data_IF_458306259022
#
_entry.id   IF_458306259022
#
_cell.length_a   1.000
_cell.length_b   1.000
_cell.length_c   1.000
_cell.angle_alpha   90.00
_cell.angle_beta   90.00
_cell.angle_gamma   90.00
#
_symmetry.space_group_name_H-M   'P 1'
#
loop_
_entity.id
_entity.type
_entity.pdbx_description
1 polymer ?
#
# COMPACT_ATOMS: atom_id res chain seq x y z
N UNK A 1 1.62 2.12 29.86
CA UNK A 1 1.13 3.22 29.16
C UNK A 1 2.59 3.70 29.01
N UNK A 2 2.55 3.64 27.31
CA UNK A 2 3.71 4.64 26.79
C UNK A 2 3.08 6.09 26.82
N UNK A 3 4.24 6.35 27.73
CA UNK A 3 4.53 8.38 27.98
C UNK A 3 4.95 8.85 26.61
N UNK A 4 3.66 9.38 25.76
CA UNK A 4 4.08 9.96 24.61
C UNK A 4 5.43 10.30 24.50
N UNK A 5 6.46 10.45 23.73
CA UNK A 5 7.26 11.17 23.56
C UNK A 5 7.23 12.73 23.24
N UNK A 6 7.84 13.48 23.70
CA UNK A 6 7.75 14.94 23.57
C UNK A 6 7.94 15.00 21.74
N UNK A 7 7.51 15.93 21.41
CA UNK A 7 7.71 16.42 19.86
C UNK A 7 9.02 16.14 19.38
N UNK A 8 9.88 16.77 20.06
CA UNK A 8 11.52 16.99 19.88
C UNK A 8 12.23 15.25 19.76
N UNK A 9 11.51 14.30 20.75
CA UNK A 9 12.19 13.13 20.86
C UNK A 9 11.32 12.49 19.28
N UNK A 10 10.36 13.27 19.40
CA UNK A 10 9.13 12.10 18.08
C UNK A 10 9.86 12.30 16.67
N UNK A 11 10.66 13.60 16.79
CA UNK A 11 11.34 14.19 15.44
C UNK A 11 12.64 13.51 15.38
N UNK A 12 12.97 13.52 16.53
CA UNK A 12 14.72 12.82 16.81
C UNK A 12 14.61 11.86 16.29
N UNK A 13 13.40 11.26 17.08
CA UNK A 13 13.15 9.46 16.44
C UNK A 13 13.03 9.18 15.07
N UNK A 14 12.03 9.70 14.45
CA UNK A 14 12.07 9.44 12.90
C UNK A 14 13.48 9.80 12.03
N UNK A 15 14.07 11.03 12.53
CA UNK A 15 15.48 11.31 11.50
C UNK A 15 16.48 10.05 12.03
N UNK A 16 16.79 9.62 13.13
CA UNK A 16 17.85 8.65 13.47
C UNK A 16 17.19 7.19 12.48
N UNK A 17 15.73 6.81 12.88
CA UNK A 17 15.74 5.83 12.11
C UNK A 17 15.58 5.92 10.33
N UNK A 18 15.40 6.86 9.91
CA UNK A 18 15.34 7.12 8.44
C UNK A 18 17.06 6.84 8.28
N UNK A 19 17.39 7.56 8.56
CA UNK A 19 19.07 7.58 8.69
C UNK A 19 19.49 5.65 9.14
N UNK A 20 19.43 5.31 9.68
CA UNK A 20 19.55 3.94 10.16
C UNK A 20 18.89 3.15 9.10
N UNK A 21 18.01 3.59 8.17
CA UNK A 21 17.40 2.67 7.58
C UNK A 21 18.25 2.18 6.51
N UNK A 22 19.20 3.06 5.92
CA UNK A 22 19.89 3.85 4.83
C UNK A 22 21.21 2.48 5.07
N UNK A 23 21.45 2.13 6.04
CA UNK A 23 22.52 1.25 6.82
C UNK A 23 22.46 -0.37 7.26
N UNK A 24 20.78 -0.69 7.13
CA UNK A 24 20.70 -2.52 7.22
C UNK A 24 21.10 -3.00 6.79
N UNK A 25 21.35 -2.81 4.65
CA UNK A 25 21.99 -3.90 3.85
C UNK A 25 22.85 -3.88 4.11
N UNK A 26 24.24 -3.45 5.32
CA UNK A 26 25.42 -3.89 5.21
C UNK A 26 25.32 -4.22 6.89
N UNK A 27 24.89 -3.36 7.74
CA UNK A 27 24.79 -3.60 9.40
C UNK A 27 23.73 -4.54 9.78
N UNK A 28 22.78 -4.98 8.72
CA UNK A 28 21.47 -5.64 9.50
C UNK A 28 20.89 -4.86 10.22
N UNK A 29 19.71 -5.15 10.87
CA UNK A 29 19.04 -4.71 12.28
C UNK A 29 19.79 -4.57 13.62
N UNK A 30 20.62 -4.00 13.65
CA UNK A 30 21.40 -4.17 14.88
C UNK A 30 21.72 -3.12 15.75
N UNK A 31 22.40 -3.06 16.40
CA UNK A 31 22.99 -1.31 17.01
C UNK A 31 24.32 -0.60 16.05
N UNK A 32 24.98 -1.68 15.45
CA UNK A 32 25.65 -1.04 14.24
C UNK A 32 24.96 -0.17 13.43
N UNK A 33 24.10 -0.14 13.02
CA UNK A 33 23.11 0.60 12.46
C UNK A 33 23.05 2.49 12.85
N UNK A 34 22.81 2.24 14.20
CA UNK A 34 22.68 3.19 15.48
C UNK A 34 23.83 4.32 15.42
N UNK A 35 24.71 3.36 15.54
CA UNK A 35 26.36 3.83 16.12
C UNK A 35 26.56 4.78 14.19
N UNK A 36 26.13 3.66 13.12
CA UNK A 36 26.37 4.25 11.79
C UNK A 36 25.62 5.58 11.88
N UNK A 37 24.24 5.85 12.18
CA UNK A 37 23.25 6.43 11.88
C UNK A 37 23.39 7.91 12.54
N UNK A 38 24.03 7.38 13.75
CA UNK A 38 24.39 8.68 14.64
C UNK A 38 25.41 9.80 14.05
N UNK A 39 26.75 8.49 13.75
CA UNK A 39 27.71 9.48 12.95
C UNK A 39 27.52 10.06 11.96
N UNK A 40 26.27 9.98 10.87
CA UNK A 40 25.89 10.67 9.89
C UNK A 40 24.90 11.78 9.59
N UNK A 41 24.30 11.87 11.31
CA UNK A 41 23.20 12.66 12.01
C UNK A 41 24.54 14.05 12.21
N UNK A 42 25.93 14.02 12.89
CA UNK A 42 26.57 14.56 13.75
C UNK A 42 26.19 14.85 15.00
N UNK A 43 25.21 13.95 15.41
CA UNK A 43 24.57 13.52 16.96
C UNK A 43 25.11 13.01 17.67
N UNK A 44 26.89 13.30 17.96
CA UNK A 44 28.01 12.14 19.04
C UNK A 44 27.44 12.77 20.32
N UNK A 45 26.55 13.60 20.63
CA UNK A 45 25.90 14.11 21.64
C UNK A 45 24.53 13.49 22.26
N UNK A 46 24.11 12.98 21.81
CA UNK A 46 22.84 12.23 22.33
C UNK A 46 23.56 10.87 23.28
N UNK A 47 22.95 11.38 24.79
CA UNK A 47 23.14 10.40 25.99
C UNK A 47 22.46 9.39 25.56
N UNK A 48 23.09 8.20 26.09
CA UNK A 48 22.31 6.97 26.44
C UNK A 48 20.50 7.09 27.12
N UNK A 49 20.64 7.84 27.38
CA UNK A 49 19.81 8.04 28.68
C UNK A 49 18.36 8.77 27.53
N UNK A 50 19.11 9.54 26.85
CA UNK A 50 17.57 9.83 25.19
C UNK A 50 17.47 8.85 24.61
N UNK A 51 18.60 7.87 24.25
CA UNK A 51 18.64 6.84 23.45
C UNK A 51 17.46 5.95 23.88
N UNK A 52 17.62 5.41 25.17
CA UNK A 52 16.88 4.43 25.94
C UNK A 52 15.30 5.34 25.88
N UNK A 53 15.08 6.52 26.29
CA UNK A 53 13.76 6.74 26.01
C UNK A 53 13.03 7.25 25.00
N UNK A 54 13.84 7.30 24.15
CA UNK A 54 13.09 7.22 22.60
C UNK A 54 13.06 6.23 22.23
N UNK A 55 13.90 5.06 22.10
CA UNK A 55 13.66 3.76 21.76
C UNK A 55 13.47 2.24 23.14
N UNK A 56 12.63 3.04 24.01
CA UNK A 56 12.13 2.18 25.18
C UNK A 56 11.68 0.39 24.72
N UNK A 57 11.69 -0.12 23.90
CA UNK A 57 11.56 -1.88 23.35
C UNK A 57 12.82 -2.18 22.61
N UNK A 58 14.00 -1.20 22.35
CA UNK A 58 15.08 -1.56 21.98
C UNK A 58 14.92 -0.63 20.69
N UNK A 59 16.20 -0.24 20.04
CA UNK A 59 16.79 0.68 18.84
C UNK A 59 16.35 -0.87 17.19
N UNK A 60 16.81 -2.35 17.58
CA UNK A 60 16.36 -3.08 16.32
C UNK A 60 14.91 -3.38 15.94
N UNK A 61 14.13 -3.27 17.10
CA UNK A 61 12.77 -3.71 16.51
C UNK A 61 12.43 -2.39 16.35
N UNK A 62 12.63 -0.86 16.68
CA UNK A 62 12.03 0.36 16.17
C UNK A 62 11.95 0.31 14.74
N UNK A 63 13.64 0.24 14.49
CA UNK A 63 14.11 0.28 13.14
C UNK A 63 13.32 -0.83 12.29
N UNK A 64 12.70 -2.25 12.53
CA UNK A 64 12.01 -2.91 11.83
C UNK A 64 10.73 -2.28 11.78
N UNK A 65 9.63 -1.61 12.29
CA UNK A 65 8.69 -0.71 12.41
C UNK A 65 8.81 0.08 11.70
N UNK A 66 9.69 0.80 11.63
CA UNK A 66 9.80 1.69 10.95
C UNK A 66 9.85 1.56 9.40
N UNK A 67 10.46 0.61 8.86
CA UNK A 67 10.62 0.20 8.08
C UNK A 67 9.28 -0.64 7.50
N UNK A 68 8.72 -1.27 8.18
CA UNK A 68 7.48 -2.02 7.80
C UNK A 68 6.31 -0.89 7.19
N UNK A 69 6.00 0.53 8.08
CA UNK A 69 5.60 1.76 8.42
C UNK A 69 5.76 2.31 6.84
N UNK A 70 7.17 2.89 6.93
CA UNK A 70 7.69 3.75 5.71
C UNK A 70 7.33 3.06 4.19
N UNK A 71 7.33 1.68 3.75
CA UNK A 71 6.93 0.93 2.93
C UNK A 71 5.56 0.14 2.92
N UNK A 72 4.68 0.31 4.09
CA UNK A 72 3.06 0.41 4.04
C UNK A 72 3.10 1.56 3.16
N UNK A 73 3.14 2.64 3.65
CA UNK A 73 2.99 4.36 3.25
C UNK A 73 3.31 4.53 1.97
N UNK A 74 4.52 3.99 1.50
CA UNK A 74 4.92 4.17 0.22
C UNK A 74 3.91 3.22 -0.86
N UNK A 75 3.72 1.83 -0.38
CA UNK A 75 2.83 1.55 -1.29
C UNK A 75 1.23 1.57 -1.25
N UNK A 76 0.98 2.55 0.15
CA UNK A 76 -0.66 3.06 -0.31
C UNK A 76 -0.55 4.07 -0.91
N UNK A 77 0.46 5.26 -1.31
CA UNK A 77 1.04 6.04 -2.06
C UNK A 77 0.48 5.63 -3.42
N UNK A 78 1.11 4.69 -3.73
CA UNK A 78 1.00 4.37 -5.14
C UNK A 78 -0.04 3.76 -5.41
N UNK A 79 -1.10 3.11 -4.66
CA UNK A 79 -1.88 2.18 -4.88
C UNK A 79 -2.87 3.72 -5.08
N UNK A 80 -2.60 4.76 -4.39
CA UNK A 80 -3.89 5.82 -4.51
C UNK A 80 -3.50 6.47 -5.66
N UNK A 81 -2.50 6.31 -5.89
CA UNK A 81 -1.88 7.46 -7.41
C UNK A 81 -2.73 6.15 -8.55
N UNK A 82 -2.60 4.96 -8.55
CA UNK A 82 -3.11 4.28 -9.55
C UNK A 82 -4.30 4.22 -9.10
N UNK A 83 -4.98 3.29 -8.41
CA UNK A 83 -6.35 2.87 -8.20
C UNK A 83 -7.03 4.29 -7.56
N UNK A 84 -7.49 5.30 -7.31
CA UNK A 84 -8.30 6.06 -6.82
C UNK A 84 -9.22 6.52 -7.87
N UNK A 85 -10.08 6.74 -6.91
CA UNK A 85 -11.52 7.41 -8.75
C UNK A 85 -10.85 8.07 -9.51
N UNK A 86 -10.14 9.26 -9.12
CA UNK A 86 -9.94 10.35 -9.90
C UNK A 86 -8.79 9.88 -11.19
N UNK A 87 -7.50 9.07 -10.82
CA UNK A 87 -6.76 8.43 -11.60
C UNK A 87 -7.14 7.40 -12.54
N UNK A 88 -8.48 6.67 -11.94
CA UNK A 88 -9.26 5.71 -12.89
C UNK A 88 -9.92 7.13 -13.92
N UNK A 89 -11.07 7.77 -13.38
CA UNK A 89 -11.61 8.82 -14.49
C UNK A 89 -10.65 9.44 -15.28
N UNK A 90 -9.43 9.81 -15.19
CA UNK A 90 -8.49 10.80 -15.57
C UNK A 90 -7.80 9.03 -17.13
N UNK A 91 -7.95 8.17 -16.61
CA UNK A 91 -7.33 6.93 -17.32
C UNK A 91 -8.46 6.98 -18.72
N UNK A 92 -9.81 6.74 -17.77
CA UNK A 92 -10.87 6.93 -18.92
C UNK A 92 -11.09 8.29 -19.99
N UNK A 93 -10.85 9.19 -19.45
CA UNK A 93 -10.77 10.26 -20.54
C UNK A 93 -9.92 11.05 -21.08
N UNK A 94 -8.46 10.21 -20.89
CA UNK A 94 -7.52 9.83 -21.92
C UNK A 94 -8.12 8.55 -22.71
N UNK A 95 -8.71 7.72 -22.79
CA UNK A 95 -9.06 6.67 -23.85
C UNK A 95 -10.89 6.30 -23.90
N UNK A 96 -11.36 7.70 -23.96
CA UNK A 96 -12.97 7.92 -23.81
C UNK A 96 -13.37 7.05 -24.96
N UNK A 97 -12.69 6.78 -26.08
CA UNK A 97 -13.49 6.07 -27.34
C UNK A 97 -12.92 4.51 -27.00
N UNK A 98 -11.74 4.36 -26.11
CA UNK A 98 -11.59 2.68 -25.75
C UNK A 98 -12.22 2.36 -25.03
N UNK A 99 -12.75 3.51 -24.21
CA UNK A 99 -13.99 3.14 -22.52
C UNK A 99 -15.55 2.69 -23.09
N UNK A 100 -15.66 3.44 -24.29
CA UNK A 100 -16.64 3.27 -24.71
C UNK A 100 -16.70 2.51 -25.57
N UNK A 101 -15.96 1.89 -26.54
CA UNK A 101 -15.74 0.57 -26.93
C UNK A 101 -16.02 -0.43 -26.07
N UNK A 102 -15.69 -0.62 -25.03
CA UNK A 102 -14.90 -1.34 -24.03
C UNK A 102 -13.88 -2.15 -24.50
N UNK A 103 -13.00 -1.66 -24.99
CA UNK A 103 -11.52 -2.52 -25.23
C UNK A 103 -10.66 -1.43 -23.74
N UNK A 104 -10.94 -0.46 -23.18
CA UNK A 104 -10.04 0.04 -22.11
C UNK A 104 -10.39 -1.44 -21.06
N UNK A 105 -9.19 -1.62 -20.53
CA UNK A 105 -9.14 -2.72 -19.53
C UNK A 105 -9.17 -1.80 -17.87
N UNK A 106 -10.09 -1.58 -17.47
CA UNK A 106 -10.14 -1.11 -16.03
C UNK A 106 -10.02 -1.96 -14.91
N UNK A 107 -9.00 -1.14 -13.80
CA UNK A 107 -8.26 -2.07 -12.79
C UNK A 107 -9.26 -3.36 -12.27
N UNK A 108 -8.86 -4.20 -11.87
CA UNK A 108 -9.90 -5.83 -11.25
C UNK A 108 -8.56 -5.69 -9.25
N UNK A 109 -9.49 -6.45 -8.62
CA UNK A 109 -9.09 -6.77 -7.49
C UNK A 109 -7.19 -7.45 -8.05
N UNK A 110 -7.35 -8.06 -8.15
CA UNK A 110 -5.98 -8.85 -9.10
C UNK A 110 -5.04 -7.53 -9.20
N UNK A 111 -5.27 -6.59 -10.17
CA UNK A 111 -4.59 -5.73 -10.71
C UNK A 111 -3.97 -5.09 -9.40
N UNK A 112 -4.87 -4.37 -8.39
CA UNK A 112 -4.66 -4.34 -6.98
C UNK A 112 -3.70 -5.23 -6.22
N UNK A 113 -4.32 -6.49 -5.92
CA UNK A 113 -3.67 -6.88 -5.26
C UNK A 113 -2.05 -7.36 -5.67
N UNK A 114 -1.54 -7.25 -6.79
CA UNK A 114 -0.61 -7.62 -7.71
C UNK A 114 0.60 -6.81 -7.46
N UNK A 115 0.13 -5.04 -7.73
CA UNK A 115 0.39 -3.97 -7.67
C UNK A 115 1.10 -4.02 -6.18
N UNK A 116 0.18 -3.88 -5.02
CA UNK A 116 0.65 -4.03 -3.47
C UNK A 116 1.83 -4.46 -3.19
N UNK A 117 1.60 -6.11 -3.52
CA UNK A 117 2.27 -6.73 -3.19
C UNK A 117 3.78 -6.64 -3.74
N UNK A 118 3.79 -6.98 -5.38
CA UNK A 118 5.47 -6.21 -5.60
C UNK A 118 5.59 -5.41 -5.28
N UNK A 119 4.86 -4.24 -5.11
CA UNK A 119 5.58 -3.01 -4.38
C UNK A 119 6.10 -2.69 -3.33
N UNK A 120 5.71 -3.60 -2.12
CA UNK A 120 6.12 -4.09 -1.52
C UNK A 120 6.69 -5.24 -1.30
N UNK A 121 7.44 -6.07 -2.13
CA UNK A 121 8.62 -7.08 -2.16
C UNK A 121 9.95 -5.91 -3.00
N UNK A 122 9.32 -5.17 -3.62
CA UNK A 122 10.90 -4.55 -4.30
C UNK A 122 11.12 -3.41 -3.22
N UNK A 123 10.17 -3.15 -2.20
CA UNK A 123 11.00 -2.10 -1.36
C UNK A 123 11.86 -2.84 -0.26
N UNK A 124 11.20 -4.44 0.15
CA UNK A 124 11.86 -5.38 1.10
C UNK A 124 13.36 -6.07 0.41
N UNK A 125 13.07 -6.19 -0.47
CA UNK A 125 14.62 -7.06 -1.96
C UNK A 125 15.42 -6.98 -1.33
N UNK A 126 15.73 -5.30 -0.83
CA UNK A 126 17.57 -4.80 -1.02
C UNK A 126 17.85 -5.09 0.97
N UNK A 127 16.77 -5.29 1.97
CA UNK A 127 16.97 -6.58 2.84
C UNK A 127 16.85 -7.59 2.92
N UNK A 128 16.74 -8.07 2.52
CA UNK A 128 16.37 -9.73 2.00
C UNK A 128 16.99 -10.77 2.76
N UNK A 129 18.60 -10.07 2.63
CA UNK A 129 19.77 -10.85 3.44
C UNK A 129 19.57 -11.04 4.94
N UNK A 130 18.93 -9.64 5.78
CA UNK A 130 18.99 -9.26 7.20
C UNK A 130 17.23 -9.40 7.21
N UNK A 131 16.33 -9.95 6.53
CA UNK A 131 15.06 -9.76 6.87
C UNK A 131 14.65 -11.09 7.62
N UNK A 132 15.09 -12.38 7.88
CA UNK A 132 14.93 -13.32 9.06
C UNK A 132 15.36 -12.72 10.11
N UNK A 133 16.07 -11.77 10.25
CA UNK A 133 16.42 -11.56 11.87
C UNK A 133 15.02 -10.36 12.01
N UNK A 134 14.70 -9.84 11.18
CA UNK A 134 13.58 -8.42 11.83
C UNK A 134 12.34 -9.05 12.14
N UNK A 135 12.34 -10.17 11.13
CA UNK A 135 11.35 -11.59 11.58
C UNK A 135 11.02 -12.04 12.56
N UNK A 136 12.94 -12.46 12.89
CA UNK A 136 12.61 -12.96 14.64
C UNK A 136 12.63 -11.63 16.08
N UNK A 137 12.66 -10.61 15.38
CA UNK A 137 12.43 -9.37 16.10
C UNK A 137 11.22 -9.62 16.21
N UNK A 138 10.11 -8.95 15.36
CA UNK A 138 8.63 -9.46 15.50
C UNK A 138 8.03 -9.81 16.21
N UNK A 139 8.51 -11.50 15.82
CA UNK A 139 7.93 -12.53 16.35
C UNK A 139 7.94 -12.91 18.02
N UNK A 140 8.90 -11.99 18.49
CA UNK A 140 8.97 -11.71 20.03
C UNK A 140 7.68 -11.27 20.67
N UNK A 141 6.66 -12.15 22.03
CA UNK A 141 5.72 -12.01 22.38
C UNK A 141 5.60 -10.81 22.82
N UNK A 142 6.38 -9.76 23.19
CA UNK A 142 6.25 -8.32 23.31
C UNK A 142 6.30 -7.18 22.04
N UNK A 143 6.39 -8.08 20.97
CA UNK A 143 6.49 -6.92 19.47
C UNK A 143 5.01 -7.68 18.91
N UNK A 144 4.77 -8.46 18.64
CA UNK A 144 3.83 -9.77 18.13
C UNK A 144 2.28 -8.84 17.94
N UNK A 145 2.03 -7.86 18.82
CA UNK A 145 0.76 -7.04 18.86
C UNK A 145 0.86 -5.65 17.37
N UNK A 146 2.36 -4.98 17.96
CA UNK A 146 2.91 -4.06 16.86
C UNK A 146 2.83 -4.82 15.17
N UNK A 147 3.38 -5.93 15.40
CA UNK A 147 4.05 -7.02 13.80
C UNK A 147 2.17 -6.81 13.54
N UNK A 148 1.49 -7.45 13.77
CA UNK A 148 -0.15 -7.68 13.83
C UNK A 148 -0.82 -6.71 13.69
N UNK A 149 -0.47 -5.30 14.20
CA UNK A 149 -1.16 -3.88 14.03
C UNK A 149 -1.01 -3.48 11.67
N UNK A 150 0.70 -3.45 11.98
CA UNK A 150 1.42 -3.00 10.64
C UNK A 150 0.86 -3.94 9.88
N UNK A 151 1.31 -5.87 9.88
CA UNK A 151 0.65 -6.21 8.79
C UNK A 151 -0.96 -6.22 8.62
N UNK A 152 -1.77 -6.11 9.51
CA UNK A 152 -3.53 -5.11 9.52
C UNK A 152 -3.70 -4.16 8.38
N UNK A 153 -2.72 -2.90 9.05
CA UNK A 153 -2.61 -1.80 8.47
C UNK A 153 -2.08 -2.19 6.60
N UNK A 154 -1.37 -2.66 6.50
CA UNK A 154 -0.94 -3.02 4.83
C UNK A 154 -2.05 -4.12 4.20
N UNK A 155 -2.54 -4.82 4.66
CA UNK A 155 -3.69 -6.21 4.49
C UNK A 155 -4.99 -4.93 3.90
N UNK A 156 -4.98 -3.95 4.94
CA UNK A 156 -6.62 -3.33 5.33
C UNK A 156 -6.54 -2.13 4.14
N UNK A 157 -5.45 -1.78 3.76
CA UNK A 157 -4.91 -0.91 2.43
C UNK A 157 -5.17 -0.92 1.33
N UNK A 158 -4.41 -2.44 1.15
CA UNK A 158 -4.63 -3.10 0.17
C UNK A 158 -6.46 -3.71 -0.23
N UNK A 159 -7.26 -4.30 0.53
CA UNK A 159 -8.41 -4.58 0.72
C UNK A 159 -9.14 -3.53 0.30
N UNK A 160 -8.88 -2.26 0.79
CA UNK A 160 -9.93 -1.23 0.53
C UNK A 160 -9.66 -0.65 -1.27
N UNK A 161 -8.50 -0.43 -1.52
CA UNK A 161 -8.33 -0.52 -2.91
C UNK A 161 -8.91 -1.43 -3.85
N UNK A 162 -8.91 -2.91 -3.70
CA UNK A 162 -9.40 -3.96 -4.58
C UNK A 162 -10.78 -3.58 -4.34
N UNK A 163 -11.63 -3.53 -3.13
CA UNK A 163 -13.22 -2.89 -3.29
C UNK A 163 -13.44 -1.69 -4.58
N UNK A 164 -12.51 -0.97 -4.17
CA UNK A 164 -13.14 0.15 -4.61
C UNK A 164 -12.60 0.01 -6.42
N UNK A 165 -11.81 -0.83 -6.88
CA UNK A 165 -11.46 -1.33 -7.86
C UNK A 165 -12.68 -1.88 -8.88
N UNK A 166 -12.91 -3.05 -7.95
CA UNK A 166 -14.36 -3.89 -8.56
C UNK A 166 -15.54 -3.23 -8.31
N UNK A 167 -15.77 -2.49 -7.55
CA UNK A 167 -17.06 -1.72 -7.55
C UNK A 167 -17.13 -0.40 -8.08
N UNK A 168 -16.51 -0.13 -8.58
CA UNK A 168 -16.15 1.14 -9.37
C UNK A 168 -16.32 0.63 -11.14
N UNK A 169 -15.60 -0.40 -11.66
CA UNK A 169 -15.41 -1.90 -12.76
C UNK A 169 -17.22 -1.73 -12.85
N UNK A 170 -18.07 -2.63 -11.35
CA UNK A 170 -19.29 -2.73 -11.66
C UNK A 170 -20.02 -1.07 -11.83
N UNK A 171 -20.13 -0.26 -11.37
CA UNK A 171 -20.82 0.95 -11.86
C UNK A 171 -20.25 1.49 -12.51
N UNK A 172 -19.36 1.32 -13.32
CA UNK A 172 -19.05 2.12 -14.73
C UNK A 172 -19.73 1.70 -15.97
N UNK A 173 -20.10 0.08 -15.78
CA UNK A 173 -20.63 -0.46 -16.75
C UNK A 173 -22.44 0.29 -17.56
N UNK A 174 -22.77 0.55 -16.29
CA UNK A 174 -23.89 1.49 -16.72
C UNK A 174 -23.78 2.75 -17.55
N UNK A 175 -22.88 3.09 -17.07
CA UNK A 175 -22.30 4.86 -17.11
C UNK A 175 -21.87 4.62 -18.46
N UNK A 176 -20.68 3.34 -18.86
CA UNK A 176 -20.50 3.33 -20.73
C UNK A 176 -21.70 2.81 -20.98
N UNK A 177 -22.69 2.52 -20.79
CA UNK A 177 -24.22 2.23 -21.66
C UNK A 177 -24.78 3.27 -21.93
N UNK A 178 -24.68 4.54 -20.83
CA UNK A 178 -25.23 5.46 -21.09
C UNK A 178 -24.46 6.57 -22.04
N UNK A 179 -22.77 6.81 -22.17
CA UNK A 179 -21.72 7.68 -23.15
C UNK A 179 -22.04 7.07 -24.51
N UNK A 180 -22.34 5.96 -24.42
CA UNK A 180 -22.62 4.84 -25.67
C UNK A 180 -23.96 5.41 -26.39
N UNK A 181 -24.97 6.09 -25.44
CA UNK A 181 -26.42 6.33 -26.32
C UNK A 181 -25.76 7.18 -26.94
N UNK A 182 -26.66 6.95 -28.59
CA UNK A 182 -26.84 8.32 -29.16
C UNK A 182 -27.14 9.74 -29.01
N UNK A 183 -27.64 10.23 -27.67
CA UNK A 183 -27.57 11.35 -27.22
C UNK A 183 -26.24 12.27 -26.52
N UNK A 184 -25.39 11.46 -25.74
CA UNK A 184 -23.94 11.57 -25.75
C UNK A 184 -23.04 10.93 -26.28
N UNK A 185 -23.20 10.66 -27.27
CA UNK A 185 -21.98 10.41 -28.54
C UNK A 185 -22.15 11.57 -29.08
N UNK A 186 -23.13 11.97 -29.66
CA UNK A 186 -23.00 13.55 -30.18
C UNK A 186 -22.55 14.57 -29.04
N UNK A 187 -22.51 14.54 -27.97
CA UNK A 187 -21.53 15.32 -26.97
C UNK A 187 -19.99 15.14 -27.19
N UNK A 188 -19.82 14.05 -27.13
CA UNK A 188 -18.58 13.67 -26.77
C UNK A 188 -17.68 13.98 -28.15
N UNK A 189 -18.13 14.08 -29.35
CA UNK A 189 -17.89 13.93 -30.35
C UNK A 189 -17.55 15.57 -31.32
N UNK A 190 -18.29 16.19 -30.11
CA UNK A 190 -18.39 18.09 -30.35
C UNK A 190 -16.88 18.48 -30.00
N UNK A 191 -16.18 17.44 -28.64
CA UNK A 191 -14.99 17.82 -28.42
C UNK A 191 -15.48 19.41 -27.39
N UNK A 192 -16.95 19.58 -27.04
CA UNK A 192 -16.73 20.77 -26.13
C UNK A 192 -16.11 20.24 -24.43
N UNK A 193 -15.27 20.93 -24.40
CA UNK A 193 -15.12 21.27 -23.02
C UNK A 193 -15.75 22.23 -22.15
N UNK A 194 -16.26 21.55 -20.71
CA UNK A 194 -16.64 21.79 -20.06
C UNK A 194 -16.40 23.30 -19.57
N UNK A 195 -16.76 24.15 -18.64
CA UNK A 195 -16.29 25.73 -18.33
C UNK A 195 -15.10 25.38 -17.65
N UNK A 196 -14.62 24.17 -16.89
CA UNK A 196 -13.71 23.55 -16.51
C UNK A 196 -12.65 23.05 -16.81
N UNK A 197 -12.64 22.96 -17.98
CA UNK A 197 -11.68 22.08 -19.28
C UNK A 197 -12.00 20.61 -19.44
N UNK A 198 -12.79 20.27 -18.73
CA UNK A 198 -13.07 18.61 -18.73
C UNK A 198 -13.75 17.94 -20.07
N UNK A 199 -13.50 17.11 -20.13
CA UNK A 199 -14.58 16.36 -21.50
C UNK A 199 -15.82 16.02 -21.39
N UNK A 200 -16.69 16.11 -21.78
CA UNK A 200 -18.48 15.79 -21.72
C UNK A 200 -18.53 14.38 -20.39
N UNK A 201 -17.66 13.46 -21.42
CA UNK A 201 -17.56 12.33 -20.09
C UNK A 201 -16.89 12.11 -19.09
N UNK A 202 -15.77 12.74 -18.32
CA UNK A 202 -15.17 12.60 -17.48
C UNK A 202 -16.04 13.40 -16.30
N UNK A 203 -16.45 14.81 -17.08
CA UNK A 203 -17.79 15.42 -16.11
C UNK A 203 -18.94 14.45 -16.09
N UNK A 204 -19.24 14.37 -16.46
CA UNK A 204 -20.70 12.84 -16.20
C UNK A 204 -20.06 11.80 -15.30
N UNK A 205 -19.22 11.28 -14.87
CA UNK A 205 -18.73 10.01 -14.48
C UNK A 205 -18.39 10.95 -13.03
N UNK A 206 -17.71 11.89 -12.90
CA UNK A 206 -17.73 12.89 -12.07
C UNK A 206 -18.43 12.29 -10.99
N UNK A 207 -19.54 13.19 -11.93
CA UNK A 207 -21.38 13.18 -11.67
C UNK A 207 -21.84 12.02 -11.06
N UNK A 208 -22.01 11.24 -11.65
CA UNK A 208 -22.33 10.12 -11.88
C UNK A 208 -21.68 9.24 -11.16
N UNK A 209 -20.78 9.44 -9.87
CA UNK A 209 -20.10 8.62 -8.76
C UNK A 209 -20.00 9.99 -7.93
N UNK A 210 -20.93 10.57 -8.03
CA UNK A 210 -20.77 11.67 -6.58
C UNK A 210 -21.11 10.60 -5.30
N UNK A 211 -20.61 10.89 -4.17
CA UNK A 211 -21.97 10.65 -3.43
C UNK A 211 -21.33 9.08 -3.02
N UNK A 212 -21.07 8.52 -4.00
CA UNK A 212 -20.73 6.54 -4.30
C UNK A 212 -19.87 5.98 -3.44
N UNK A 213 -19.85 5.40 -2.11
CA UNK A 213 -18.77 4.54 -1.48
C UNK A 213 -18.45 3.61 -2.16
N UNK A 214 -17.02 3.55 -2.47
CA UNK A 214 -16.46 2.72 -3.18
C UNK A 214 -15.79 1.71 -2.52
N UNK A 215 -16.08 1.67 -1.17
CA UNK A 215 -15.68 0.70 -0.64
C UNK A 215 -16.44 0.64 0.81
N UNK A 216 -17.18 -1.12 1.11
CA UNK A 216 -18.34 -1.15 2.44
C UNK A 216 -17.44 -1.06 3.81
N UNK A 217 -15.96 -1.56 3.45
CA UNK A 217 -15.72 -1.93 4.94
C UNK A 217 -15.57 -2.90 5.66
N UNK A 218 -14.98 -3.02 6.97
CA UNK A 218 -15.41 -4.02 7.53
C UNK A 218 -16.84 -3.96 8.30
N UNK A 219 -17.94 -3.45 8.26
CA UNK A 219 -18.99 -3.17 8.85
C UNK A 219 -20.31 -3.57 7.65
N UNK A 220 -21.11 -4.49 7.41
CA UNK A 220 -22.24 -4.15 6.56
C UNK A 220 -23.21 -3.42 7.10
N UNK A 221 -23.16 -2.83 8.69
CA UNK A 221 -24.12 -2.01 9.64
C UNK A 221 -23.84 -1.92 10.99
N UNK A 222 -24.64 -1.29 11.76
CA UNK A 222 -24.31 -0.79 12.98
C UNK A 222 -23.47 -1.96 13.96
N UNK A 223 -24.55 -3.53 13.44
CA UNK A 223 -23.95 -4.55 14.46
C UNK A 223 -23.71 -5.88 13.36
N UNK A 224 -23.50 -5.24 12.06
CA UNK A 224 -23.46 -6.90 11.05
C UNK A 224 -21.66 -6.70 10.30
N UNK A 225 -21.15 -7.36 10.69
CA UNK A 225 -19.49 -7.33 9.91
C UNK A 225 -19.47 -7.94 8.33
N UNK A 226 -19.33 -7.45 7.57
CA UNK A 226 -18.98 -7.56 6.04
C UNK A 226 -18.04 -9.07 6.21
N UNK A 227 -18.68 -10.06 5.87
CA UNK A 227 -17.94 -11.39 5.90
C UNK A 227 -17.23 -11.66 4.78
N UNK A 228 -17.70 -10.61 4.04
CA UNK A 228 -16.74 -10.91 2.21
C UNK A 228 -15.12 -9.80 2.36
N UNK A 229 -15.11 -8.62 3.06
CA UNK A 229 -14.26 -7.80 3.54
C UNK A 229 -13.33 -8.32 4.46
N UNK A 230 -13.64 -9.54 5.48
CA UNK A 230 -12.87 -10.18 5.79
C UNK A 230 -12.18 -11.45 5.43
N UNK A 231 -12.88 -12.10 4.27
CA UNK A 231 -12.34 -13.17 3.55
C UNK A 231 -11.27 -12.47 2.36
N UNK A 232 -11.67 -11.19 2.03
CA UNK A 232 -10.58 -10.37 1.35
C UNK A 232 -8.92 -10.52 2.30
N UNK A 233 -9.44 -9.91 3.54
CA UNK A 233 -8.12 -9.64 3.95
C UNK A 233 -7.27 -10.78 4.79
N UNK A 234 -8.01 -12.08 4.78
CA UNK A 234 -7.83 -13.25 4.92
C UNK A 234 -7.00 -13.63 3.90
N UNK A 235 -7.15 -13.72 2.57
CA UNK A 235 -6.69 -14.18 1.22
C UNK A 235 -5.65 -12.96 1.32
N UNK A 236 -5.01 -11.76 1.51
CA UNK A 236 -4.38 -11.04 1.18
C UNK A 236 -3.35 -11.67 2.22
N UNK A 237 -3.54 -11.11 3.45
CA UNK A 237 -2.82 -11.47 4.62
C UNK A 237 -1.90 -13.15 4.04
N UNK A 238 -2.59 -14.33 3.59
CA UNK A 238 -2.15 -15.72 3.58
C UNK A 238 -0.63 -15.38 2.32
N UNK A 239 -1.70 -14.54 0.98
CA UNK A 239 -1.01 -14.39 -0.14
C UNK A 239 0.32 -13.50 0.60
N UNK A 240 0.27 -12.37 1.18
CA UNK A 240 1.49 -12.08 2.02
C UNK A 240 2.55 -12.59 2.44
N UNK A 241 1.87 -13.24 3.80
CA UNK A 241 2.50 -14.45 4.61
C UNK A 241 3.69 -15.36 3.44
N UNK A 242 2.72 -16.11 2.42
CA UNK A 242 3.37 -16.91 1.35
C UNK A 242 4.82 -15.87 1.08
N UNK A 243 4.90 -15.01 0.17
CA UNK A 243 5.54 -13.99 -0.53
C UNK A 243 6.53 -14.00 -0.10
N UNK A 244 6.52 -13.11 1.58
CA UNK A 244 7.60 -12.72 2.44
C UNK A 244 7.83 -14.59 2.96
N UNK A 245 7.47 -15.00 3.02
CA UNK A 245 8.22 -16.74 3.60
C UNK A 245 9.23 -17.01 2.37
N UNK A 246 8.50 -17.01 1.23
CA UNK A 246 9.50 -16.69 -0.19
C UNK A 246 10.78 -16.33 -0.23
N UNK A 247 10.67 -14.86 -0.41
CA UNK A 247 11.39 -13.90 0.15
C UNK A 247 12.86 -14.22 0.73
N UNK A 248 12.38 -14.97 1.89
CA UNK A 248 13.93 -15.11 2.84
C UNK A 248 14.98 -16.67 2.18
N UNK A 249 13.95 -17.58 1.78
CA UNK A 249 14.87 -18.40 0.77
C UNK A 249 15.15 -18.06 -0.74
N UNK A 250 15.18 -17.46 -1.33
CA UNK A 250 15.07 -16.66 -2.63
C UNK A 250 16.65 -16.27 -2.75
N UNK A 251 16.93 -17.04 -3.62
CA UNK A 251 18.67 -17.07 -4.03
C UNK A 251 18.68 -16.67 -5.57
N UNK A 252 17.34 -15.86 -6.15
CA UNK A 252 17.78 -15.77 -7.42
C UNK A 252 17.96 -14.35 -7.61
N UNK A 253 17.87 -13.65 -8.94
CA UNK A 253 18.74 -12.00 -9.27
C UNK A 253 17.48 -11.49 -8.83
N UNK A 254 17.49 -10.45 -8.21
CA UNK A 254 16.03 -9.84 -7.37
C UNK A 254 14.80 -10.43 -7.43
N UNK A 255 15.27 -11.58 -6.60
CA UNK A 255 14.01 -11.86 -5.92
C UNK A 255 13.01 -12.35 -7.25
N UNK A 256 13.78 -12.80 -8.26
CA UNK A 256 12.72 -13.02 -9.77
C UNK A 256 11.91 -14.84 -9.41
N UNK A 257 12.31 -15.35 -8.52
CA UNK A 257 11.32 -16.52 -8.29
C UNK A 257 10.30 -16.44 -7.52
N UNK A 258 10.24 -15.51 -6.10
CA UNK A 258 9.96 -14.66 -5.33
C UNK A 258 8.72 -13.94 -5.99
N UNK A 259 8.85 -13.12 -7.16
CA UNK A 259 8.30 -12.63 -7.62
C UNK A 259 6.93 -13.26 -9.03
N UNK A 260 7.80 -14.23 -9.56
CA UNK A 260 6.63 -15.17 -10.23
C UNK A 260 5.73 -15.85 -9.05
N UNK A 261 6.31 -16.45 -8.34
CA UNK A 261 5.52 -16.67 -7.34
C UNK A 261 4.09 -15.58 -6.91
N UNK A 262 4.67 -14.38 -6.88
CA UNK A 262 3.39 -13.22 -6.60
C UNK A 262 2.62 -13.50 -7.13
N UNK A 263 3.13 -13.53 -8.81
CA UNK A 263 1.81 -13.20 -9.74
C UNK A 263 1.07 -14.18 -10.28
N UNK A 264 1.67 -15.62 -9.54
CA UNK A 264 0.84 -16.82 -10.09
C UNK A 264 0.10 -17.09 -8.98
N UNK A 265 0.53 -16.71 -7.92
CA UNK A 265 -0.51 -16.91 -6.55
C UNK A 265 -1.79 -15.65 -6.70
N UNK A 266 -1.60 -14.41 -7.04
CA UNK A 266 -2.50 -13.42 -7.17
C UNK A 266 -3.25 -13.63 -8.49
N UNK A 267 -2.55 -14.22 -9.36
CA UNK A 267 -3.50 -14.80 -10.68
C UNK A 267 -5.00 -15.98 -9.97
N UNK A 268 -3.91 -16.74 -9.07
CA UNK A 268 -5.20 -17.98 -8.35
C UNK A 268 -5.87 -17.81 -7.26
N UNK A 269 -5.50 -16.24 -6.75
CA UNK A 269 -6.39 -15.64 -5.48
C UNK A 269 -7.33 -14.59 -5.90
N UNK A 270 -6.98 -14.26 -6.51
CA UNK A 270 -7.91 -12.87 -7.54
C UNK A 270 -8.30 -12.73 -9.11
#
# INVERSE_FOLDING_TARGET
MCAALSPAHSQLRVKILSEAAKHVPKTGFTNAALAASLKSIGAEDITDRTLSQIFNRGFPIALVEHIVKSTNLHVQRELESAFNKDAIIKSIDSNVDAFVQNRLLLPTEKNVAEKALLSKLELLTPLAEHWPSAVALEYLPANLPYAVINLAEFVDTTVYYMERAATLGELLEPARRILRSKAMASRIQSGELDSNGALPASAFLKSFLKGISLSSGPYAGPLALNMGWYCKRAQVALVYGAVTTSLLGDVSQNAADTRSLTKAVVETFF
#
